data_IF_892611095204
#
_entry.id   IF_892611095204
#
_cell.length_a   1.000
_cell.length_b   1.000
_cell.length_c   1.000
_cell.angle_alpha   90.00
_cell.angle_beta   90.00
_cell.angle_gamma   90.00
#
_symmetry.space_group_name_H-M   'P 1'
#
loop_
_entity.id
_entity.type
_entity.pdbx_description
1 polymer ?
#
# COMPACT_ATOMS: atom_id res chain seq x y z
N UNK A 1 18.23 -12.67 26.39
CA UNK A 1 17.94 -12.79 24.98
C UNK A 1 17.72 -11.69 23.70
N UNK A 2 18.06 -11.98 23.17
CA UNK A 2 17.95 -10.92 22.25
C UNK A 2 17.19 -10.77 21.27
N UNK A 3 16.14 -9.85 20.92
CA UNK A 3 14.92 -10.02 20.19
C UNK A 3 15.87 -10.68 18.82
N UNK A 4 14.83 -11.56 18.45
CA UNK A 4 15.32 -11.98 17.00
C UNK A 4 14.75 -11.22 16.34
N UNK A 5 15.53 -11.11 15.47
CA UNK A 5 14.68 -10.90 13.92
C UNK A 5 14.80 -11.24 12.82
N UNK A 6 13.52 -11.92 13.46
CA UNK A 6 13.10 -13.39 12.86
C UNK A 6 12.05 -13.05 11.32
N UNK A 7 12.40 -13.52 10.11
CA UNK A 7 11.55 -13.11 9.21
C UNK A 7 10.23 -12.47 9.49
N UNK A 8 9.45 -13.22 10.32
CA UNK A 8 8.19 -12.86 10.86
C UNK A 8 7.98 -11.85 11.74
N UNK A 9 9.18 -11.70 12.57
CA UNK A 9 8.90 -10.21 13.12
C UNK A 9 9.41 -9.52 12.50
N UNK A 10 10.43 -9.20 11.48
CA UNK A 10 10.61 -8.16 10.71
C UNK A 10 9.13 -7.75 9.64
N UNK A 11 8.86 -8.78 9.35
CA UNK A 11 7.47 -8.09 8.64
C UNK A 11 6.31 -8.16 9.27
N UNK A 12 6.09 -8.05 10.59
CA UNK A 12 5.42 -7.54 11.63
C UNK A 12 5.74 -6.16 11.63
N UNK A 13 6.58 -5.81 12.47
CA UNK A 13 7.25 -4.39 12.05
C UNK A 13 7.21 -3.62 11.09
N UNK A 14 7.29 -4.04 10.33
CA UNK A 14 7.00 -3.61 8.52
C UNK A 14 5.45 -3.22 8.40
N UNK A 15 4.59 -4.35 8.51
CA UNK A 15 3.46 -3.87 8.31
C UNK A 15 3.08 -2.85 9.18
N UNK A 16 3.19 -2.99 10.43
CA UNK A 16 2.92 -1.60 11.82
C UNK A 16 2.83 -0.58 11.04
N UNK A 17 4.10 -0.29 10.10
CA UNK A 17 4.23 0.80 9.68
C UNK A 17 3.65 1.35 8.43
N UNK A 18 3.32 0.31 7.45
CA UNK A 18 2.74 0.44 6.11
C UNK A 18 0.84 0.73 6.71
N UNK A 19 0.57 -0.30 7.83
CA UNK A 19 -0.49 0.74 8.46
C UNK A 19 -0.81 1.60 8.24
N UNK A 20 -0.08 2.34 9.54
CA UNK A 20 -0.02 3.84 9.97
C UNK A 20 -0.19 4.94 8.94
N UNK A 21 0.81 3.97 7.47
CA UNK A 21 1.05 5.00 6.50
C UNK A 21 -0.50 4.82 6.00
N UNK A 22 -1.23 3.70 5.70
CA UNK A 22 -2.17 3.40 5.11
C UNK A 22 -3.49 4.26 5.61
N UNK A 23 -3.66 4.30 7.06
CA UNK A 23 -4.62 4.86 7.87
C UNK A 23 -4.51 6.39 7.53
N UNK A 24 -3.76 6.89 6.87
CA UNK A 24 -3.43 8.39 7.06
C UNK A 24 -3.98 8.96 5.37
N UNK A 25 -3.88 7.89 4.58
CA UNK A 25 -4.93 8.00 3.10
C UNK A 25 -6.22 8.73 3.42
N UNK A 26 -6.65 9.71 2.87
CA UNK A 26 -7.95 10.31 2.50
C UNK A 26 -9.18 9.50 1.88
N UNK A 27 -10.09 9.60 2.51
CA UNK A 27 -11.14 9.15 1.59
C UNK A 27 -11.35 9.82 0.01
N UNK A 28 -11.68 9.05 -1.11
CA UNK A 28 -11.56 9.77 -2.17
C UNK A 28 -9.76 9.72 -2.78
N UNK A 29 -8.57 9.36 -2.35
CA UNK A 29 -7.41 9.19 -2.69
C UNK A 29 -6.54 8.35 -2.24
N UNK A 30 -6.09 7.67 -3.46
CA UNK A 30 -5.55 6.63 -3.58
C UNK A 30 -3.43 6.91 -3.54
N UNK A 31 -3.04 5.74 -3.19
CA UNK A 31 -1.22 5.63 -3.13
C UNK A 31 -0.72 4.11 -3.98
N UNK A 32 0.12 4.17 -4.15
CA UNK A 32 0.86 3.24 -4.23
C UNK A 32 1.76 2.30 -3.55
N UNK A 33 1.99 0.91 -3.71
CA UNK A 33 2.32 0.11 -2.99
C UNK A 33 3.91 1.12 -2.88
N UNK A 34 4.68 1.35 -4.32
CA UNK A 34 5.98 1.83 -4.57
C UNK A 34 6.20 3.07 -3.52
N UNK A 35 4.89 3.71 -3.35
CA UNK A 35 5.01 5.22 -2.79
C UNK A 35 5.00 4.66 -1.34
N UNK A 36 4.62 3.57 -0.80
CA UNK A 36 4.13 3.58 0.78
C UNK A 36 6.03 3.11 1.11
N UNK A 37 5.89 2.06 -0.01
CA UNK A 37 7.44 1.63 0.33
C UNK A 37 8.59 2.38 0.40
N UNK A 38 8.44 3.48 -0.61
CA UNK A 38 9.64 4.62 -0.20
C UNK A 38 10.01 5.69 1.22
N UNK A 39 8.66 5.66 1.39
CA UNK A 39 8.44 6.12 2.85
C UNK A 39 8.98 5.20 4.05
N UNK A 40 9.43 4.05 4.04
CA UNK A 40 9.77 3.27 5.25
C UNK A 40 10.96 2.93 4.95
N UNK A 41 11.98 2.93 5.75
CA UNK A 41 13.10 3.06 6.11
C UNK A 41 13.87 1.11 5.94
N UNK A 42 14.91 1.02 5.23
CA UNK A 42 15.24 -0.95 5.25
C UNK A 42 15.34 -0.98 7.07
N UNK A 43 14.47 -2.54 7.19
CA UNK A 43 15.37 -3.03 8.45
C UNK A 43 16.31 -3.37 8.41
N UNK A 44 17.20 -3.04 10.07
CA UNK A 44 18.56 -3.17 10.10
C UNK A 44 19.23 -4.09 9.88
N UNK A 45 19.08 -5.12 9.54
CA UNK A 45 19.62 -6.21 8.61
C UNK A 45 19.43 -6.66 7.70
N UNK A 46 18.67 -5.58 6.76
CA UNK A 46 18.20 -6.23 5.32
C UNK A 46 19.28 -4.82 4.58
N UNK A 47 20.10 -5.36 3.94
CA UNK A 47 21.04 -4.58 3.02
C UNK A 47 20.11 -3.49 2.09
N UNK A 48 20.48 -2.27 1.95
CA UNK A 48 19.61 -1.27 1.36
C UNK A 48 19.30 -1.55 -0.46
N UNK A 49 19.79 -1.88 -0.88
CA UNK A 49 19.54 -2.02 -2.66
C UNK A 49 18.77 -3.62 -2.61
N UNK A 50 18.82 -4.53 -1.57
CA UNK A 50 18.00 -5.63 -1.96
C UNK A 50 16.84 -5.26 -0.99
N UNK A 51 16.62 -4.36 -0.45
CA UNK A 51 15.42 -3.90 0.51
C UNK A 51 14.62 -2.77 -1.17
N UNK A 52 15.12 -2.38 -1.55
CA UNK A 52 14.67 -1.51 -2.68
C UNK A 52 13.91 -2.31 -4.04
N UNK A 53 14.60 -3.76 -3.98
CA UNK A 53 13.85 -4.17 -5.05
C UNK A 53 12.84 -4.75 -4.39
N UNK A 54 12.73 -5.29 -3.00
CA UNK A 54 11.45 -6.36 -2.58
C UNK A 54 10.55 -5.70 -1.43
N UNK A 55 10.78 -4.41 -1.49
CA UNK A 55 9.85 -3.37 -0.47
C UNK A 55 9.02 -3.40 -1.12
N UNK A 56 8.20 -3.34 -2.35
CA UNK A 56 6.87 -2.87 -2.62
C UNK A 56 5.63 -4.15 -2.69
N UNK A 57 6.87 -5.29 -2.82
CA UNK A 57 6.14 -6.57 -2.33
C UNK A 57 5.61 -6.73 -1.21
N UNK A 58 6.47 -6.51 0.11
CA UNK A 58 6.46 -6.77 1.28
C UNK A 58 5.59 -5.93 1.51
N UNK A 59 5.05 -4.83 1.11
CA UNK A 59 3.77 -3.50 1.72
C UNK A 59 2.31 -4.64 0.46
N UNK A 60 2.47 -4.91 -0.50
CA UNK A 60 1.68 -5.79 -0.45
C UNK A 60 1.43 -7.31 -0.26
N UNK A 61 2.15 -7.40 0.83
CA UNK A 61 1.80 -8.70 1.51
C UNK A 61 1.00 -8.07 2.66
N UNK A 62 1.76 -6.77 3.40
CA UNK A 62 0.89 -6.27 4.65
C UNK A 62 -0.58 -5.99 4.11
N UNK A 63 -1.10 -5.69 3.01
CA UNK A 63 -2.25 -5.09 2.29
C UNK A 63 -3.30 -6.17 2.43
N UNK A 64 -2.26 -7.72 1.65
CA UNK A 64 -3.23 -9.03 1.72
C UNK A 64 -3.73 -9.52 3.39
N UNK A 65 -2.65 -8.74 4.36
CA UNK A 65 -2.85 -9.32 5.32
C UNK A 65 -3.70 -8.16 6.13
N UNK A 66 -4.23 -7.09 5.79
CA UNK A 66 -4.72 -6.05 6.62
C UNK A 66 -5.86 -6.09 7.41
N UNK A 67 -5.85 -5.54 8.40
CA UNK A 67 -7.38 -5.86 9.27
C UNK A 67 -8.50 -5.00 8.78
N UNK A 68 -9.86 -5.28 9.04
CA UNK A 68 -10.92 -4.74 8.40
C UNK A 68 -10.60 -2.70 8.25
N UNK A 69 -10.02 -2.42 9.62
CA UNK A 69 -10.42 -1.24 10.07
C UNK A 69 -9.14 -0.26 9.36
N UNK A 70 -8.41 -1.08 8.35
CA UNK A 70 -7.19 -0.06 7.61
C UNK A 70 -7.93 0.20 5.85
N UNK A 71 -7.98 1.18 5.77
CA UNK A 71 -8.55 1.35 4.12
C UNK A 71 -7.77 0.61 2.96
N UNK A 72 -7.14 -0.75 3.44
CA UNK A 72 -6.17 -1.41 2.05
C UNK A 72 -7.07 -0.74 0.82
N UNK A 73 -7.74 -0.84 0.42
CA UNK A 73 -8.96 -0.36 -0.97
C UNK A 73 -8.16 0.92 -1.70
N UNK A 74 -7.43 1.76 -0.96
CA UNK A 74 -6.95 3.17 -1.31
C UNK A 74 -5.22 2.75 -1.63
N UNK A 75 -4.85 1.39 -1.45
CA UNK A 75 -3.41 1.03 -2.08
C UNK A 75 -3.87 0.23 -3.21
N UNK A 76 -2.90 1.00 -4.46
CA UNK A 76 -3.12 0.24 -6.24
C UNK A 76 -1.53 0.13 -6.74
N UNK A 77 -1.36 -0.42 -7.64
CA UNK A 77 -0.36 -0.52 -8.31
C UNK A 77 0.44 0.55 -8.96
N UNK A 78 1.35 0.72 -9.55
CA UNK A 78 1.81 1.74 -9.82
C UNK A 78 1.03 2.18 -11.68
N UNK A 79 0.48 1.67 -11.81
CA UNK A 79 -0.34 1.12 -13.37
C UNK A 79 -1.48 2.20 -13.06
N UNK A 80 -1.88 2.21 -11.55
CA UNK A 80 -3.37 2.72 -11.68
C UNK A 80 -4.25 1.72 -11.46
N UNK A 81 -4.05 0.59 -11.44
CA UNK A 81 -4.62 -0.45 -11.19
C UNK A 81 -5.14 -1.41 -9.90
N UNK A 82 -6.39 -1.54 -9.76
CA UNK A 82 -6.49 -2.59 -8.05
C UNK A 82 -5.73 -3.87 -8.95
N UNK A 83 -4.89 -4.42 -7.34
CA UNK A 83 -4.23 -5.70 -7.60
C UNK A 83 -5.08 -6.89 -7.57
N UNK A 84 -5.24 -7.60 -8.60
CA UNK A 84 -5.77 -8.87 -8.27
C UNK A 84 -5.19 -9.87 -7.36
N UNK A 85 -3.81 -9.71 -7.00
CA UNK A 85 -3.39 -10.81 -5.99
C UNK A 85 -4.17 -10.56 -4.81
N UNK A 86 -5.08 -9.37 -4.08
CA UNK A 86 -5.89 -9.54 -3.05
C UNK A 86 -6.91 -10.49 -2.88
N UNK A 87 -6.93 -11.39 -4.18
CA UNK A 87 -8.43 -12.38 -4.12
C UNK A 87 -9.25 -11.81 -4.78
N UNK A 88 -10.21 -12.29 -4.07
CA UNK A 88 -11.63 -11.39 -4.12
C UNK A 88 -12.08 -10.03 -4.80
N UNK A 89 -10.44 -9.71 -3.85
CA UNK A 89 -10.58 -8.29 -3.73
C UNK A 89 -11.05 -7.04 -4.97
N UNK A 90 -10.88 -7.84 -6.06
CA UNK A 90 -10.59 -6.34 -7.23
C UNK A 90 -11.80 -5.44 -7.14
N UNK A 91 -12.79 -6.82 -7.47
CA UNK A 91 -13.85 -5.71 -8.28
C UNK A 91 -14.87 -5.36 -6.49
N UNK A 92 -14.31 -5.77 -5.53
CA UNK A 92 -14.88 -5.10 -4.75
C UNK A 92 -14.18 -3.85 -4.11
N UNK A 93 -13.12 -4.00 -4.50
CA UNK A 93 -11.98 -2.94 -4.33
C UNK A 93 -12.38 -1.60 -5.39
N UNK A 94 -12.56 -1.85 -6.37
CA UNK A 94 -13.10 -1.16 -7.55
C UNK A 94 -14.43 -0.41 -6.96
N UNK A 95 -15.52 -1.04 -6.39
CA UNK A 95 -16.91 -0.66 -5.85
C UNK A 95 -16.64 0.33 -4.49
N UNK A 96 -15.72 -0.05 -3.54
CA UNK A 96 -15.44 0.61 -2.41
C UNK A 96 -14.58 2.05 -2.97
N UNK A 97 -13.90 1.95 -3.97
CA UNK A 97 -13.31 3.77 -4.35
C UNK A 97 -14.49 4.21 -5.10
N UNK A 98 -15.33 3.67 -5.63
CA UNK A 98 -16.11 4.63 -6.87
C UNK A 98 -17.05 4.73 -5.67
N UNK A 99 -17.74 4.39 -4.54
CA UNK A 99 -18.20 4.80 -3.32
C UNK A 99 -17.40 6.23 -2.91
N UNK A 100 -16.13 6.10 -2.96
CA UNK A 100 -15.16 7.16 -2.57
C UNK A 100 -15.10 8.59 -3.15
N UNK A 101 -15.86 8.28 -4.50
CA UNK A 101 -16.18 9.17 -5.49
C UNK A 101 -14.84 9.13 -6.15
N UNK A 102 -14.13 7.90 -6.86
CA UNK A 102 -13.35 8.06 -7.72
C UNK A 102 -13.92 6.90 -8.87
N UNK A 103 -13.14 8.61 -9.84
CA UNK A 103 -14.05 7.58 -10.89
C UNK A 103 -12.63 6.69 -11.88
N UNK A 104 -12.65 6.02 -12.83
CA UNK A 104 -11.98 4.63 -13.40
C UNK A 104 -12.18 5.22 -14.75
N UNK A 105 -10.72 5.43 -15.90
CA UNK A 105 -10.94 5.74 -16.93
C UNK A 105 -11.38 4.65 -18.11
N UNK A 106 -11.84 4.87 -18.90
CA UNK A 106 -12.03 3.58 -20.02
C UNK A 106 -11.52 2.60 -20.02
N UNK A 107 -10.01 2.62 -19.80
CA UNK A 107 -9.05 1.39 -19.47
C UNK A 107 -8.96 1.10 -18.63
N UNK A 108 -9.92 1.12 -17.25
CA UNK A 108 -10.52 0.49 -16.10
C UNK A 108 -9.14 1.12 -14.96
N UNK A 109 -8.09 2.07 -15.29
CA UNK A 109 -7.10 2.72 -14.22
C UNK A 109 -7.57 3.59 -13.60
N UNK A 110 -6.97 3.68 -12.65
CA UNK A 110 -7.04 5.38 -11.82
C UNK A 110 -6.26 6.24 -11.95
N UNK A 111 -6.45 7.41 -12.42
CA UNK A 111 -5.62 8.54 -13.22
C UNK A 111 -5.27 9.11 -11.55
N UNK A 112 -3.69 8.64 -11.81
CA UNK A 112 -2.88 8.77 -10.06
C UNK A 112 -3.03 10.41 -9.99
N UNK A 113 -2.69 11.25 -11.46
CA UNK A 113 -2.28 12.72 -10.77
C UNK A 113 -3.89 13.34 -10.34
N UNK A 114 -4.53 12.61 -10.90
CA UNK A 114 -6.07 13.36 -9.74
C UNK A 114 -6.38 12.41 -9.01
N UNK A 115 -6.19 11.69 -8.31
CA UNK A 115 -6.61 10.99 -7.52
C UNK A 115 -5.35 10.40 -6.53
N UNK A 116 -3.96 10.86 -6.80
CA UNK A 116 -2.96 10.73 -5.36
C UNK A 116 -2.77 11.22 -4.82
N UNK A 117 -2.29 10.34 -3.37
CA UNK A 117 -2.51 11.10 -2.30
C UNK A 117 -0.63 11.41 -2.24
N UNK A 118 -0.35 12.78 -1.67
CA UNK A 118 0.87 12.93 -1.68
C UNK A 118 0.96 13.01 -0.05
N UNK A 119 1.61 12.52 0.81
CA UNK A 119 1.48 12.10 2.40
C UNK A 119 2.12 13.61 2.37
N UNK A 120 3.25 14.55 2.06
CA UNK A 120 3.34 15.60 2.21
C UNK A 120 3.12 16.83 2.03
N UNK A 121 2.13 16.21 2.03
CA UNK A 121 0.88 17.85 1.82
C UNK A 121 0.59 18.83 0.65
N UNK A 122 1.98 17.63 -0.57
CA UNK A 122 1.59 19.20 -1.47
C UNK A 122 0.97 18.29 -2.45
N UNK A 123 0.64 19.06 -3.24
CA UNK A 123 -0.86 19.01 -3.78
C UNK A 123 -0.93 19.54 -4.83
#
# INVERSE_FOLDING_TARGET
>A
MTARHTNAGRRKAFAVQVYAIVRRIPRGRVTTYGSIAARIAPPPSVDPLAYRRIRARWVGYAMAAAPENIPWQRVINARGCVSPRLGFGAAWQRARLRQEGIRFKADGRIDLDRYGWNPRGRT
#
